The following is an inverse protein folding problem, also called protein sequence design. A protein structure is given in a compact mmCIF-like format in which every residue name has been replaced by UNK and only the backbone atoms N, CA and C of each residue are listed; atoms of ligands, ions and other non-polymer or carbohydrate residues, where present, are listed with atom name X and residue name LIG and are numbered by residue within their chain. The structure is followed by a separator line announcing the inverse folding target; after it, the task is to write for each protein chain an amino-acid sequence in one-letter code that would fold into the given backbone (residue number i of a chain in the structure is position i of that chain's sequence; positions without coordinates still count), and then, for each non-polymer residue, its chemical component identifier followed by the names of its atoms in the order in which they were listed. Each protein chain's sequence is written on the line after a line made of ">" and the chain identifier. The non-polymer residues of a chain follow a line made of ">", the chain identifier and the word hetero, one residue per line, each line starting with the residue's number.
data_IF_555528055423
#
_entry.id   IF_555528055423
#
_cell.length_a   1.000
_cell.length_b   1.000
_cell.length_c   1.000
_cell.angle_alpha   90.00
_cell.angle_beta   90.00
_cell.angle_gamma   90.00
#
_symmetry.space_group_name_H-M   'P 1'
#
loop_
_entity.id
_entity.type
_entity.pdbx_description
1 polymer ?
#
# COMPACT_ATOMS: atom_id res chain seq x y z
N UNK A 1 -22.61 9.68 5.96
CA UNK A 1 -22.69 9.32 4.50
C UNK A 1 -21.34 9.22 3.75
N UNK A 2 -21.30 7.89 2.90
CA UNK A 2 -19.99 7.35 2.30
C UNK A 2 -19.73 8.39 0.93
N UNK A 3 -18.52 8.81 0.76
CA UNK A 3 -18.93 9.95 -0.43
C UNK A 3 -18.88 9.26 -1.20
N UNK A 4 -19.68 9.62 -2.40
CA UNK A 4 -20.24 9.55 -3.43
C UNK A 4 -18.71 9.11 -4.59
N UNK A 5 -18.14 7.79 -4.72
CA UNK A 5 -16.73 7.79 -5.11
C UNK A 5 -16.87 7.77 -6.70
N UNK A 6 -16.64 8.74 -7.40
CA UNK A 6 -16.26 8.58 -9.24
C UNK A 6 -15.69 7.43 -9.26
N UNK A 7 -16.44 6.50 -10.08
CA UNK A 7 -16.53 4.94 -10.88
C UNK A 7 -15.63 5.36 -12.41
N UNK A 8 -15.70 6.39 -13.09
CA UNK A 8 -15.37 6.42 -14.46
C UNK A 8 -13.93 6.32 -15.00
N UNK A 9 -13.00 6.27 -13.95
CA UNK A 9 -11.49 5.95 -14.13
C UNK A 9 -11.56 3.92 -13.84
N UNK A 10 -12.34 3.30 -13.60
CA UNK A 10 -12.13 1.99 -13.38
C UNK A 10 -12.30 1.33 -14.65
N UNK A 11 -11.45 0.61 -14.82
CA UNK A 11 -11.37 -0.61 -16.33
C UNK A 11 -12.36 -1.62 -16.04
N UNK A 12 -13.16 -1.70 -15.18
CA UNK A 12 -13.63 -3.16 -14.56
C UNK A 12 -15.14 -2.68 -13.76
N UNK A 13 -16.53 -2.99 -13.88
CA UNK A 13 -17.19 -2.82 -13.18
C UNK A 13 -16.93 -3.82 -11.90
N UNK A 14 -17.69 -2.42 -10.59
CA UNK A 14 -17.46 -2.67 -9.68
C UNK A 14 -18.40 -3.88 -9.35
N UNK A 15 -17.58 -4.75 -7.73
CA UNK A 15 -18.33 -5.83 -7.31
C UNK A 15 -20.43 -5.91 -6.69
N UNK A 16 -21.23 -5.84 -7.59
CA UNK A 16 -22.82 -5.85 -6.72
C UNK A 16 -22.63 -6.46 -4.96
N UNK A 17 -21.85 -5.90 -4.23
CA UNK A 17 -21.92 -6.05 -2.99
C UNK A 17 -21.68 -5.02 -2.42
N UNK A 18 -21.91 -4.92 -1.28
CA UNK A 18 -21.62 -3.43 -0.31
C UNK A 18 -20.09 -4.02 0.22
N UNK A 19 -18.75 -3.03 0.60
CA UNK A 19 -17.71 -2.82 1.01
C UNK A 19 -17.61 -3.20 2.71
N UNK A 20 -16.82 -4.18 2.69
CA UNK A 20 -16.47 -5.12 4.16
C UNK A 20 -15.95 -4.16 5.25
N UNK A 21 -14.61 -3.24 4.71
CA UNK A 21 -13.77 -2.88 5.02
C UNK A 21 -13.93 -1.17 4.79
N UNK A 22 -13.83 -0.03 5.75
CA UNK A 22 -13.59 1.11 5.47
C UNK A 22 -12.20 1.91 5.98
N UNK A 23 -11.09 2.45 5.06
CA UNK A 23 -9.73 2.57 5.32
C UNK A 23 -9.57 4.18 4.22
N UNK A 24 -8.75 5.02 5.07
CA UNK A 24 -8.39 6.20 4.80
C UNK A 24 -6.34 5.93 4.25
N UNK A 25 -6.60 6.36 3.64
CA UNK A 25 -4.78 5.73 3.28
C UNK A 25 -4.43 7.49 2.86
N UNK A 26 -3.39 8.10 3.92
CA UNK A 26 -3.20 9.54 4.33
C UNK A 26 -1.85 9.37 3.98
N UNK A 27 -1.22 11.38 3.30
CA UNK A 27 0.05 11.81 3.29
C UNK A 27 1.13 10.38 2.49
N UNK A 28 0.69 9.88 1.23
CA UNK A 28 1.85 8.96 0.71
C UNK A 28 2.53 9.71 -0.04
N UNK A 29 3.33 8.65 -0.12
CA UNK A 29 4.98 9.41 -0.70
C UNK A 29 4.83 7.86 -1.99
N UNK A 30 5.23 8.29 -3.44
CA UNK A 30 5.28 7.50 -4.15
C UNK A 30 6.45 7.17 -5.10
N UNK A 31 7.28 6.30 -4.61
CA UNK A 31 8.88 6.27 -5.51
C UNK A 31 8.48 4.95 -6.09
N UNK A 32 8.90 4.72 -7.11
CA UNK A 32 9.53 3.59 -8.07
C UNK A 32 10.97 3.66 -8.87
N UNK A 33 11.44 2.78 -8.64
CA UNK A 33 12.66 1.89 -8.80
C UNK A 33 12.39 1.07 -10.03
N UNK A 34 12.78 1.67 -11.51
CA UNK A 34 13.32 0.32 -12.26
C UNK A 34 14.04 -0.72 -11.97
N UNK A 35 13.55 -1.75 -12.01
CA UNK A 35 14.35 -3.06 -12.04
C UNK A 35 14.61 -4.25 -12.96
N UNK A 36 15.02 -4.76 -13.22
CA UNK A 36 15.56 -5.44 -14.41
C UNK A 36 14.44 -6.86 -14.13
N UNK A 37 13.72 -7.29 -15.33
CA UNK A 37 12.39 -7.99 -15.18
C UNK A 37 12.71 -9.19 -14.29
N UNK A 38 13.58 -9.88 -14.99
CA UNK A 38 14.56 -11.02 -14.28
C UNK A 38 15.00 -11.53 -12.29
N UNK A 39 14.99 -9.68 -12.13
CA UNK A 39 14.66 -10.18 -10.36
C UNK A 39 13.85 -10.16 -9.78
N UNK A 40 12.70 -9.89 -10.12
CA UNK A 40 11.30 -9.66 -9.87
C UNK A 40 10.17 -10.78 -10.31
N UNK A 41 10.65 -12.00 -11.57
CA UNK A 41 10.43 -12.59 -11.97
C UNK A 41 10.19 -14.42 -10.91
N UNK A 42 11.07 -14.30 -10.21
CA UNK A 42 10.98 -15.37 -9.15
C UNK A 42 9.50 -15.60 -7.80
N UNK A 43 9.13 -13.66 -7.64
CA UNK A 43 8.43 -13.30 -6.61
C UNK A 43 6.61 -13.53 -7.38
N UNK A 44 6.97 -13.71 -8.54
CA UNK A 44 5.44 -13.51 -9.36
C UNK A 44 4.81 -14.73 -9.20
N UNK A 45 3.81 -15.05 -8.77
CA UNK A 45 2.83 -16.45 -8.47
C UNK A 45 2.44 -16.74 -9.96
N UNK A 46 2.57 -18.41 -10.45
CA UNK A 46 1.99 -18.91 -11.28
C UNK A 46 0.56 -18.18 -11.96
N UNK A 47 0.00 -17.81 -13.27
CA UNK A 47 -0.82 -17.58 -13.52
C UNK A 47 -0.97 -15.62 -13.51
N UNK A 48 0.15 -15.29 -12.95
CA UNK A 48 0.19 -13.65 -13.06
C UNK A 48 1.42 -12.98 -14.52
N UNK A 49 1.15 -11.98 -15.15
CA UNK A 49 2.45 -11.66 -15.84
C UNK A 49 2.62 -10.30 -15.33
N UNK A 50 3.78 -10.20 -15.22
CA UNK A 50 4.59 -9.19 -15.18
C UNK A 50 4.37 -7.93 -15.93
N UNK A 51 4.00 -6.89 -15.21
CA UNK A 51 3.22 -5.80 -16.43
C UNK A 51 4.26 -4.61 -16.35
N UNK A 52 4.94 -4.68 -17.53
CA UNK A 52 5.88 -3.88 -17.82
C UNK A 52 5.28 -2.41 -18.27
N UNK A 53 5.91 -1.40 -17.84
CA UNK A 53 6.09 0.33 -18.64
C UNK A 53 6.77 0.12 -19.87
N UNK A 54 6.53 0.70 -20.88
CA UNK A 54 7.96 0.92 -21.64
C UNK A 54 9.02 -0.11 -21.92
N UNK A 55 8.31 -1.58 -21.31
CA UNK A 55 9.17 -2.49 -21.33
C UNK A 55 10.27 -2.85 -20.10
N UNK A 56 10.01 -1.81 -19.54
CA UNK A 56 10.81 -1.57 -17.85
C UNK A 56 9.85 -2.24 -16.38
N UNK A 57 10.51 -3.30 -15.76
CA UNK A 57 9.64 -3.75 -14.97
C UNK A 57 9.94 -2.78 -13.49
N UNK A 58 9.07 -2.35 -12.90
CA UNK A 58 8.89 -1.30 -11.58
C UNK A 58 8.60 -2.16 -10.00
N UNK A 59 9.56 -1.55 -9.29
CA UNK A 59 8.81 -1.90 -7.81
C UNK A 59 8.54 -0.32 -7.03
N UNK A 60 7.90 -0.20 -6.53
CA UNK A 60 7.17 0.93 -5.65
C UNK A 60 7.67 0.85 -4.30
N UNK A 61 7.80 1.75 -3.73
CA UNK A 61 8.01 1.75 -2.26
C UNK A 61 6.84 3.09 -1.74
N UNK A 62 5.93 2.68 -0.58
CA UNK A 62 5.16 3.95 -0.74
C UNK A 62 4.97 3.50 0.97
N UNK A 63 5.21 4.63 1.64
CA UNK A 63 5.45 4.90 2.83
C UNK A 63 3.69 5.74 3.19
N UNK A 64 3.32 5.20 3.90
CA UNK A 64 1.94 6.18 4.23
C UNK A 64 1.45 6.00 5.78
N UNK A 65 0.10 6.81 5.94
CA UNK A 65 -0.15 7.09 7.23
C UNK A 65 -1.71 6.14 6.41
N UNK A 66 -2.13 4.70 7.71
CA UNK A 66 -3.12 3.82 7.29
C UNK A 66 -4.27 4.77 8.36
N UNK A 67 -5.47 5.10 8.37
CA UNK A 67 -6.40 5.78 8.45
C UNK A 67 -7.72 5.52 8.86
N UNK A 68 -8.17 5.41 10.07
CA UNK A 68 -9.65 5.07 10.58
C UNK A 68 -10.06 3.15 10.04
N UNK A 69 -8.88 2.19 9.67
CA UNK A 69 -9.52 1.52 9.26
C UNK A 69 -9.97 0.39 10.08
N UNK A 70 -11.80 -0.14 9.71
CA UNK A 70 -12.70 -0.11 10.55
C UNK A 70 -13.15 -1.32 9.74
N UNK A 71 -14.09 -2.55 9.84
CA UNK A 71 -15.28 -3.02 9.40
C UNK A 71 -16.47 -1.99 8.94
N UNK A 72 -17.12 -1.97 8.41
CA UNK A 72 -18.61 -1.55 7.81
C UNK A 72 -19.15 -1.35 9.07
N UNK A 73 -20.01 -0.56 9.73
CA UNK A 73 -20.37 -0.32 10.66
C UNK A 73 -19.47 -0.18 12.37
N UNK A 74 -18.64 -0.76 12.57
CA UNK A 74 -17.78 -0.20 13.53
C UNK A 74 -17.50 1.10 14.04
N UNK A 75 -16.76 1.42 14.86
CA UNK A 75 -16.28 2.79 14.89
C UNK A 75 -14.93 2.32 14.99
N UNK A 76 -13.43 3.58 14.59
CA UNK A 76 -12.61 2.89 14.38
C UNK A 76 -11.68 3.00 15.64
N UNK A 77 -11.05 2.70 16.35
CA UNK A 77 -10.11 1.93 17.76
C UNK A 77 -9.28 2.64 18.18
N UNK A 78 -8.69 3.07 18.92
CA UNK A 78 -7.60 4.32 19.34
C UNK A 78 -6.86 3.09 19.47
N UNK A 79 -5.28 3.53 18.62
CA UNK A 79 -4.37 3.12 18.71
C UNK A 79 -3.97 1.78 17.93
N UNK A 80 -5.53 1.08 17.30
CA UNK A 80 -5.70 -0.23 16.23
C UNK A 80 -5.99 0.71 15.33
N UNK A 81 -6.94 1.24 14.62
CA UNK A 81 -7.45 1.41 13.40
C UNK A 81 -6.61 2.47 12.86
N UNK A 82 -5.72 3.34 13.02
CA UNK A 82 -4.46 4.31 12.67
C UNK A 82 -2.91 3.64 12.98
N UNK A 83 -2.25 3.31 12.02
CA UNK A 83 -1.12 3.25 11.91
C UNK A 83 -0.44 3.28 10.65
N UNK A 84 1.18 3.32 10.75
CA UNK A 84 1.95 3.18 9.18
C UNK A 84 2.14 2.12 8.72
N UNK A 85 2.44 2.61 7.66
CA UNK A 85 2.21 1.16 6.38
C UNK A 85 3.15 1.70 5.33
N UNK A 86 3.79 0.72 4.75
CA UNK A 86 4.80 0.40 3.71
C UNK A 86 4.40 -0.82 2.75
N UNK A 87 4.01 -0.07 1.40
CA UNK A 87 3.67 -1.21 0.42
C UNK A 87 5.48 -1.52 -0.17
N UNK A 88 5.23 -2.35 -0.27
CA UNK A 88 6.72 -2.84 -1.06
C UNK A 88 5.78 -3.94 -2.85
N UNK A 89 5.63 -3.12 -3.30
CA UNK A 89 4.96 -3.83 -4.19
C UNK A 89 5.14 -3.71 -6.09
N UNK A 90 5.06 -4.45 -7.01
CA UNK A 90 5.37 -4.68 -8.10
C UNK A 90 3.90 -4.41 -8.77
N UNK A 91 4.00 -4.81 -10.34
CA UNK A 91 2.78 -4.58 -11.31
C UNK A 91 2.81 -5.69 -11.87
N UNK A 92 1.58 -5.95 -11.77
CA UNK A 92 1.32 -7.26 -12.55
C UNK A 92 -0.23 -7.46 -13.89
N UNK A 93 -0.22 -8.00 -14.41
CA UNK A 93 -1.38 -8.60 -15.02
C UNK A 93 -2.07 -9.78 -15.26
N UNK A 94 -3.19 -9.93 -15.33
CA UNK A 94 -4.21 -11.30 -15.24
C UNK A 94 -5.02 -11.04 -16.38
N UNK A 95 -4.92 -11.88 -17.74
CA UNK A 95 -6.14 -11.57 -18.30
C UNK A 95 -6.18 -10.33 -19.09
N UNK A 96 -5.18 -9.69 -19.63
CA UNK A 96 -5.28 -8.24 -19.58
C UNK A 96 -5.53 -7.18 -18.69
N UNK A 97 -5.97 -7.66 -17.41
CA UNK A 97 -6.44 -6.79 -16.39
C UNK A 97 -5.20 -6.11 -15.56
N UNK A 98 -4.97 -5.00 -15.48
CA UNK A 98 -3.97 -4.53 -14.99
C UNK A 98 -4.00 -4.77 -13.18
N UNK A 99 -2.83 -4.71 -12.33
CA UNK A 99 -3.01 -5.15 -11.08
C UNK A 99 -1.86 -4.51 -9.94
N UNK A 100 -2.23 -4.62 -8.94
CA UNK A 100 -1.10 -4.49 -8.03
C UNK A 100 -0.68 -5.93 -7.24
N UNK A 101 0.96 -6.08 -7.44
CA UNK A 101 1.20 -7.44 -6.53
C UNK A 101 1.95 -6.84 -5.50
N UNK A 102 1.29 -7.02 -4.16
CA UNK A 102 2.23 -6.70 -2.92
C UNK A 102 3.67 -7.92 -2.68
N UNK A 103 4.82 -7.39 -2.95
CA UNK A 103 5.87 -7.86 -2.36
C UNK A 103 6.07 -8.27 -0.71
N UNK A 104 5.81 -7.07 -0.43
CA UNK A 104 5.64 -7.29 1.31
C UNK A 104 5.17 -5.91 1.87
N UNK A 105 4.43 -6.27 2.93
CA UNK A 105 3.13 -5.12 3.56
C UNK A 105 4.49 -4.20 4.97
N UNK A 106 4.86 -3.44 5.26
CA UNK A 106 5.29 -3.35 6.83
C UNK A 106 4.40 -2.45 7.18
N UNK A 107 4.14 -2.69 8.47
CA UNK A 107 3.10 -2.36 9.35
C UNK A 107 3.37 -2.23 10.27
N UNK A 108 2.95 -1.14 11.33
CA UNK A 108 2.94 -0.94 13.08
C UNK A 108 2.05 -1.37 13.63
N UNK A 109 1.14 -2.26 12.96
CA UNK A 109 0.24 -3.00 13.27
C UNK A 109 0.13 -4.89 14.05
N UNK A 110 0.13 -4.94 15.15
CA UNK A 110 0.23 -6.42 15.55
C UNK A 110 -1.48 -7.30 15.33
N UNK A 111 -2.31 -6.27 15.14
CA UNK A 111 -3.76 -6.92 14.92
C UNK A 111 -3.61 -7.04 13.46
N UNK A 112 -3.02 -6.05 12.25
CA UNK A 112 -3.51 -6.66 11.16
C UNK A 112 -2.07 -7.18 10.55
N UNK A 113 -1.12 -7.69 10.98
CA UNK A 113 -0.03 -8.34 10.60
C UNK A 113 -0.33 -9.34 10.92
N UNK A 114 -1.23 -10.18 12.24
CA UNK A 114 -1.88 -11.11 12.45
C UNK A 114 -2.79 -12.12 11.67
N UNK A 115 -3.52 -11.11 11.46
CA UNK A 115 -5.05 -11.13 11.01
C UNK A 115 -4.94 -11.12 9.17
N UNK A 116 -4.80 -9.84 8.67
CA UNK A 116 -4.48 -9.89 7.31
C UNK A 116 -4.03 -11.13 6.42
N UNK A 117 -2.83 -11.70 6.84
CA UNK A 117 -2.37 -12.72 5.96
C UNK A 117 -3.53 -14.02 5.47
N UNK A 118 -3.76 -14.43 7.61
CA UNK A 118 -4.78 -15.01 7.54
C UNK A 118 -6.08 -15.30 6.36
N UNK A 119 -6.50 -13.93 6.49
CA UNK A 119 -7.80 -13.63 5.86
C UNK A 119 -7.67 -13.49 4.30
N UNK A 120 -6.64 -13.11 4.16
CA UNK A 120 -6.72 -11.79 2.66
C UNK A 120 -5.33 -12.50 1.95
N UNK A 121 -4.56 -13.64 2.14
CA UNK A 121 -3.51 -13.68 1.67
C UNK A 121 -2.09 -12.28 1.86
N UNK A 122 -2.29 -11.36 2.33
CA UNK A 122 -1.76 -9.91 2.15
C UNK A 122 -0.40 -10.41 2.97
N UNK A 123 0.93 -10.23 2.31
CA UNK A 123 2.29 -10.29 2.96
C UNK A 123 2.53 -9.83 4.09
N UNK A 124 2.11 -9.25 4.90
CA UNK A 124 1.84 -8.39 6.20
C UNK A 124 2.91 -8.97 7.20
N UNK A 125 4.15 -8.29 7.36
CA UNK A 125 5.44 -7.75 8.13
C UNK A 125 4.93 -6.74 9.22
N UNK A 126 5.51 -7.29 10.34
CA UNK A 126 5.06 -6.48 11.11
C UNK A 126 6.73 -5.67 11.41
N UNK A 127 6.58 -4.35 11.65
CA UNK A 127 7.83 -3.59 11.23
C UNK A 127 7.69 -2.47 12.55
N UNK A 128 8.62 -1.95 13.19
CA UNK A 128 8.76 -1.08 13.69
C UNK A 128 8.72 0.36 12.52
N UNK A 129 7.71 1.24 12.62
CA UNK A 129 7.54 2.06 11.51
C UNK A 129 7.50 3.41 12.74
N UNK A 130 7.73 4.31 11.70
CA UNK A 130 7.63 6.12 12.21
C UNK A 130 7.20 6.80 11.15
N UNK A 131 6.37 7.47 10.86
CA UNK A 131 5.75 8.68 10.33
C UNK A 131 5.88 10.13 10.59
N UNK A 132 6.41 10.96 10.35
CA UNK A 132 6.40 12.24 11.04
C UNK A 132 5.91 13.35 9.72
N UNK A 133 4.67 14.30 9.65
CA UNK A 133 4.43 15.34 8.65
C UNK A 133 4.50 16.63 9.83
N UNK A 134 5.69 17.39 9.13
CA UNK A 134 5.61 19.01 10.08
C UNK A 134 6.49 19.97 8.71
N UNK A 135 6.32 21.02 8.78
CA UNK A 135 6.55 22.11 7.52
C UNK A 135 6.41 21.54 6.44
N UNK A 136 5.38 21.17 5.86
CA UNK A 136 5.44 20.13 4.53
C UNK A 136 6.43 19.31 4.30
N UNK A 137 7.40 19.11 5.26
CA UNK A 137 7.83 17.83 4.84
C UNK A 137 7.53 16.51 6.00
N UNK A 138 7.80 15.50 5.45
CA UNK A 138 7.32 13.95 5.30
C UNK A 138 8.27 13.20 5.56
N UNK A 139 8.65 12.58 6.76
CA UNK A 139 9.34 11.54 7.39
C UNK A 139 9.46 10.34 7.70
N UNK A 140 9.88 9.26 6.91
CA UNK A 140 9.50 8.05 7.09
C UNK A 140 10.66 7.18 7.38
N UNK A 141 10.31 6.17 8.40
CA UNK A 141 11.38 5.23 8.95
C UNK A 141 10.55 3.90 9.16
N UNK A 142 10.62 2.50 8.37
CA UNK A 142 10.86 1.31 8.97
C UNK A 142 12.10 0.56 9.62
N UNK A 143 11.67 -0.67 9.94
CA UNK A 143 12.51 -1.74 10.56
C UNK A 143 11.88 -2.46 11.20
N UNK A 144 12.31 -3.75 10.01
CA UNK A 144 11.48 -5.21 9.80
C UNK A 144 12.16 -6.22 11.21
N UNK A 145 11.57 -6.58 11.60
CA UNK A 145 12.05 -7.29 12.95
C UNK A 145 12.41 -9.03 12.71
N UNK A 146 12.00 -9.61 11.67
CA UNK A 146 11.87 -10.81 10.49
C UNK A 146 13.68 -10.81 10.33
N UNK A 147 13.97 -9.92 9.28
CA UNK A 147 15.05 -10.02 8.59
C UNK A 147 15.45 -8.53 8.37
N UNK A 148 15.59 -7.90 9.60
CA UNK A 148 16.27 -6.34 9.97
C UNK A 148 16.05 -5.10 8.54
N UNK A 149 15.49 -5.53 7.42
CA UNK A 149 15.08 -4.56 6.41
C UNK A 149 14.53 -3.42 7.08
N UNK A 150 15.60 -2.68 6.68
CA UNK A 150 15.08 -1.03 6.99
C UNK A 150 14.82 0.20 5.91
N UNK A 151 13.46 0.73 5.97
CA UNK A 151 13.24 1.76 4.59
C UNK A 151 13.14 3.15 5.47
N UNK A 152 13.86 4.27 4.81
CA UNK A 152 14.34 5.72 5.56
C UNK A 152 14.41 6.45 4.37
N UNK A 153 13.59 7.55 4.70
CA UNK A 153 13.73 8.67 3.55
C UNK A 153 12.63 9.99 4.33
N UNK A 154 12.67 10.76 3.55
CA UNK A 154 12.07 12.49 3.45
C UNK A 154 11.60 12.74 2.05
N UNK A 155 10.39 13.11 1.98
CA UNK A 155 9.85 14.41 0.62
C UNK A 155 9.75 15.49 1.38
N UNK A 156 10.28 16.75 0.74
CA UNK A 156 9.33 17.84 1.09
C UNK A 156 8.20 18.23 -0.22
N UNK A 157 7.44 19.01 0.39
CA UNK A 157 5.70 19.42 -0.70
C UNK A 157 6.60 20.95 -1.35
N UNK A 158 6.64 20.22 -2.50
CA UNK A 158 7.03 21.52 -3.49
C UNK A 158 5.43 22.08 -4.43
N UNK A 159 5.66 22.87 -4.54
CA UNK A 159 4.12 23.75 -5.27
C UNK A 159 2.96 24.00 -4.43
N UNK A 160 1.77 23.99 -5.03
CA UNK A 160 0.48 24.35 -4.42
C UNK A 160 0.05 22.90 -4.56
N UNK A 161 -1.52 22.64 -3.15
CA UNK A 161 -2.10 21.63 -3.25
C UNK A 161 -2.93 21.59 -4.77
N UNK A 162 -2.66 20.53 -5.70
CA UNK A 162 -3.82 20.39 -6.10
C UNK A 162 -5.15 20.29 -5.38
N UNK A 163 -6.39 20.67 -5.63
CA UNK A 163 -7.53 20.58 -5.46
C UNK A 163 -8.41 19.56 -5.43
N UNK A 164 -9.06 18.80 -4.27
CA UNK A 164 -9.58 17.70 -4.24
C UNK A 164 -11.17 17.70 -5.11
#
# INVERSE_FOLDING_TARGET
>A
MAREISRHHLPFSMPDRPHALSQEWRNLTFMHWEVKPENIAPYIPEGLELDLFEGKAYVGVIPFKMKNVRPRFLPPVPGISTFPEFNIRTYVKKNGKAGVLFLTLEAQSRITCWHAPKAYGLPYRYSKCKLNFSDGKFLWKSKSKRDGLSLEGECKLTGSQRGA
#
